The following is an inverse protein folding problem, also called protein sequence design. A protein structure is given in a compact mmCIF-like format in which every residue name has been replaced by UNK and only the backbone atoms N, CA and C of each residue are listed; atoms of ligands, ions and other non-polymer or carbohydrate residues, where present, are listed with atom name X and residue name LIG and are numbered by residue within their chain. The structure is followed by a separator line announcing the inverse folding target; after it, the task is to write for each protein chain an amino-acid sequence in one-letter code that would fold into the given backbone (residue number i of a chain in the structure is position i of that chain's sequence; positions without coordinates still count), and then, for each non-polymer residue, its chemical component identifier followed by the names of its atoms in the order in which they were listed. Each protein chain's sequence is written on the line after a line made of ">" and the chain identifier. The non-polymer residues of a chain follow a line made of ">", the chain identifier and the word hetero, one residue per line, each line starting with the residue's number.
data_IF_416937890796
#
_entry.id   IF_416937890796
#
_cell.length_a   1.000
_cell.length_b   1.000
_cell.length_c   1.000
_cell.angle_alpha   90.00
_cell.angle_beta   90.00
_cell.angle_gamma   90.00
#
_symmetry.space_group_name_H-M   'P 1'
#
loop_
_entity.id
_entity.type
_entity.pdbx_description
1 polymer ?
#
# COMPACT_ATOMS: atom_id res chain seq x y z
N UNK A 1 -14.52 21.58 -11.74
CA UNK A 1 -13.84 20.44 -12.40
C UNK A 1 -14.07 18.68 -11.96
N UNK A 2 -14.82 17.82 -12.19
CA UNK A 2 -14.50 16.35 -11.97
C UNK A 2 -13.49 16.24 -12.53
N UNK A 3 -12.40 16.14 -11.44
CA UNK A 3 -11.14 15.39 -11.23
C UNK A 3 -11.43 13.83 -11.98
N UNK A 4 -10.35 13.83 -12.85
CA UNK A 4 -10.42 12.55 -13.64
C UNK A 4 -9.51 11.65 -12.69
N UNK A 5 -10.47 10.64 -11.85
CA UNK A 5 -9.96 9.69 -11.07
C UNK A 5 -8.72 8.39 -12.14
N UNK A 6 -7.93 8.16 -12.34
CA UNK A 6 -7.50 6.89 -12.72
C UNK A 6 -7.32 5.60 -11.55
N UNK A 7 -7.79 4.50 -11.84
CA UNK A 7 -7.64 3.27 -11.03
C UNK A 7 -6.12 2.49 -11.50
N UNK A 8 -4.93 1.91 -11.23
CA UNK A 8 -3.87 1.31 -11.12
C UNK A 8 -4.13 0.24 -10.16
N UNK A 9 -4.02 -0.97 -10.83
CA UNK A 9 -3.93 -2.19 -9.95
C UNK A 9 -2.28 -2.34 -10.10
N UNK A 10 -1.89 -3.11 -8.93
CA UNK A 10 -0.38 -3.51 -8.33
C UNK A 10 -0.28 -5.00 -7.57
N UNK A 11 1.10 -5.49 -7.78
CA UNK A 11 0.61 -6.53 -7.70
C UNK A 11 1.68 -6.20 -6.17
N UNK A 12 2.34 -6.97 -5.43
CA UNK A 12 2.72 -7.04 -4.34
C UNK A 12 4.18 -6.57 -4.48
N UNK A 13 5.14 -6.79 -5.75
CA UNK A 13 6.18 -6.43 -5.88
C UNK A 13 5.92 -4.83 -6.16
N UNK A 14 5.14 -4.43 -6.80
CA UNK A 14 4.95 -3.40 -7.43
C UNK A 14 5.05 -2.38 -6.49
N UNK A 15 3.59 -2.88 -5.13
CA UNK A 15 3.57 -1.91 -4.58
C UNK A 15 4.83 -1.74 -3.59
N UNK A 16 6.14 -2.25 -3.23
CA UNK A 16 7.29 -2.98 -2.86
C UNK A 16 8.15 -1.26 -2.94
N UNK A 17 7.59 -1.27 -4.57
CA UNK A 17 8.95 -0.20 -5.49
C UNK A 17 8.09 0.93 -4.85
N UNK A 18 6.83 1.01 -5.42
CA UNK A 18 6.24 2.45 -5.24
C UNK A 18 6.58 2.87 -3.70
N UNK A 19 6.67 2.44 -2.04
CA UNK A 19 6.70 2.53 -1.28
C UNK A 19 7.77 3.22 -1.23
N UNK A 20 9.11 2.50 -1.58
CA UNK A 20 10.42 2.76 -1.31
C UNK A 20 10.73 3.78 -2.00
N UNK A 21 10.54 4.04 -3.48
CA UNK A 21 10.32 5.12 -4.39
C UNK A 21 9.43 6.66 -3.19
N UNK A 22 8.94 6.38 -2.64
CA UNK A 22 7.85 7.35 -2.27
C UNK A 22 8.53 8.01 -0.72
N UNK A 23 9.02 7.32 0.04
CA UNK A 23 10.16 7.21 0.94
C UNK A 23 11.43 8.16 0.38
N UNK A 24 11.79 7.73 -0.29
CA UNK A 24 13.08 8.06 -1.09
C UNK A 24 12.98 9.38 -1.26
N UNK A 25 12.22 9.94 -2.22
CA UNK A 25 11.50 11.15 -2.71
C UNK A 25 10.94 12.03 -1.02
N UNK A 26 10.32 11.59 -0.50
CA UNK A 26 10.13 12.20 1.11
C UNK A 26 11.47 12.60 1.88
N UNK A 27 12.47 11.57 1.78
CA UNK A 27 13.61 11.80 2.82
C UNK A 27 14.59 12.83 1.58
N UNK A 28 14.44 13.28 0.49
CA UNK A 28 15.19 13.92 -0.55
C UNK A 28 14.71 15.36 -0.48
N UNK A 29 13.06 15.98 -0.38
CA UNK A 29 12.50 16.72 -0.07
C UNK A 29 12.78 17.46 1.75
N UNK A 30 12.81 16.49 2.48
CA UNK A 30 13.09 16.68 3.89
C UNK A 30 14.23 17.54 3.76
N UNK A 31 15.24 16.68 3.20
CA UNK A 31 17.00 17.31 3.20
C UNK A 31 16.86 18.68 2.56
N UNK A 32 15.98 18.74 1.08
CA UNK A 32 15.57 19.95 0.79
C UNK A 32 15.07 21.34 1.19
N UNK A 33 14.45 20.83 2.30
CA UNK A 33 13.73 21.71 3.17
C UNK A 33 11.91 21.79 2.45
N UNK A 34 11.83 21.17 2.08
CA UNK A 34 10.63 20.96 0.94
C UNK A 34 9.28 20.50 1.52
N UNK A 35 8.14 20.85 1.58
CA UNK A 35 6.64 20.74 2.49
C UNK A 35 6.53 19.45 1.54
N UNK A 36 6.28 18.34 2.41
CA UNK A 36 6.20 17.00 2.21
C UNK A 36 5.06 16.20 1.85
N UNK A 37 3.87 17.26 2.42
CA UNK A 37 2.47 16.87 2.64
C UNK A 37 1.88 15.79 1.63
N UNK A 38 2.31 16.70 0.42
CA UNK A 38 1.61 15.89 -0.86
C UNK A 38 1.94 14.53 -0.93
N UNK A 39 3.49 14.29 -0.65
CA UNK A 39 3.92 12.59 -0.82
C UNK A 39 3.26 12.09 0.52
N UNK A 40 3.39 12.63 1.64
CA UNK A 40 3.04 11.75 2.70
C UNK A 40 1.58 11.50 3.18
N UNK A 41 0.74 12.43 2.42
CA UNK A 41 -0.33 11.55 2.07
C UNK A 41 -1.21 10.29 1.13
N UNK A 42 0.15 10.47 0.23
CA UNK A 42 -0.30 9.51 -0.76
C UNK A 42 0.40 8.09 -0.17
N UNK A 43 1.72 8.14 0.98
CA UNK A 43 2.22 7.16 1.42
C UNK A 43 1.49 6.39 2.16
N UNK A 44 0.48 7.15 3.46
CA UNK A 44 -0.38 7.00 4.10
C UNK A 44 -1.30 6.14 3.41
N UNK A 45 -2.00 6.48 2.34
CA UNK A 45 -2.82 5.43 1.34
C UNK A 45 -2.22 4.17 1.01
N UNK A 46 -1.09 4.19 0.34
CA UNK A 46 -0.15 3.01 0.29
C UNK A 46 -0.03 1.76 1.15
N UNK A 47 0.39 2.85 2.38
CA UNK A 47 0.53 1.61 4.21
C UNK A 47 -0.84 1.21 4.38
N UNK A 48 -2.08 2.42 4.07
CA UNK A 48 -3.24 1.52 4.49
C UNK A 48 -3.76 0.18 3.56
N UNK A 49 -3.40 0.64 2.25
CA UNK A 49 -3.70 -0.96 1.47
C UNK A 49 -2.73 -2.15 1.56
N UNK A 50 -1.60 -1.87 2.66
CA UNK A 50 -0.76 -2.91 2.50
C UNK A 50 -1.16 -3.86 3.59
N UNK A 51 -1.47 -2.45 4.77
CA UNK A 51 -1.55 -3.26 6.10
C UNK A 51 -3.53 -3.76 6.50
N UNK A 52 -3.89 -3.98 5.12
CA UNK A 52 -5.70 -4.67 4.82
C UNK A 52 -5.01 -6.09 5.27
N UNK A 53 -5.28 -6.83 6.08
CA UNK A 53 -4.50 -8.40 6.14
C UNK A 53 -5.14 -9.41 4.62
N UNK A 54 -4.38 -9.88 4.42
CA UNK A 54 -4.97 -10.19 3.11
C UNK A 54 -5.93 -11.56 3.46
N UNK A 55 -7.14 -11.13 2.42
CA UNK A 55 -8.55 -11.58 3.22
C UNK A 55 -7.62 -13.15 3.67
N UNK A 56 -8.39 -13.48 4.77
CA UNK A 56 -8.06 -14.81 4.94
C UNK A 56 -8.83 -16.04 4.40
N UNK A 57 -8.28 -16.53 3.21
CA UNK A 57 -8.62 -17.46 2.70
C UNK A 57 -9.31 -18.41 3.71
N UNK A 58 -10.35 -18.58 4.68
CA UNK A 58 -11.03 -20.00 5.08
C UNK A 58 -10.45 -21.03 5.05
N UNK A 59 -9.21 -21.70 5.59
CA UNK A 59 -8.54 -23.01 5.19
C UNK A 59 -10.11 -23.73 6.03
N UNK A 60 -10.70 -24.66 5.05
CA UNK A 60 -11.79 -25.52 4.68
C UNK A 60 -11.69 -26.45 5.73
N UNK A 61 -12.78 -26.49 6.91
CA UNK A 61 -13.03 -27.49 7.70
C UNK A 61 -12.42 -28.58 7.63
N UNK A 62 -11.39 -29.01 8.12
CA UNK A 62 -11.22 -30.60 8.21
C UNK A 62 -12.22 -31.10 9.33
N UNK A 63 -13.65 -31.52 9.05
CA UNK A 63 -14.21 -32.86 9.84
C UNK A 63 -12.94 -33.98 10.34
N UNK A 64 -12.65 -34.21 11.51
CA UNK A 64 -12.17 -35.15 12.16
C UNK A 64 -13.51 -36.25 12.09
N UNK A 65 -13.54 -36.80 11.27
CA UNK A 65 -14.26 -38.17 11.32
C UNK A 65 -13.46 -38.76 11.86
N UNK A 66 -13.74 -39.67 12.27
CA UNK A 66 -13.33 -41.66 12.23
C UNK A 66 -11.96 -41.56 13.66
N UNK A 67 -12.07 -42.17 14.43
CA UNK A 67 -12.54 -43.24 15.09
C UNK A 67 -12.54 -43.75 16.37
#
# INVERSE_FOLDING_TARGET
>A
MSGEKKTLELDKYEYGVIFHALKDERNQMIKEGRPTDAVDDVLLKVIELIEEPPEKEKRGRKCHEER
#
